data_IF_723471486153
#
_entry.id   IF_723471486153
#
_cell.length_a   1.000
_cell.length_b   1.000
_cell.length_c   1.000
_cell.angle_alpha   90.00
_cell.angle_beta   90.00
_cell.angle_gamma   90.00
#
_symmetry.space_group_name_H-M   'P 1'
#
loop_
_entity.id
_entity.type
_entity.pdbx_description
1 polymer ?
#
# COMPACT_ATOMS: atom_id res chain seq x y z
N UNK A 1 25.61 20.95 32.03
CA UNK A 1 25.96 19.07 31.79
C UNK A 1 24.41 17.86 31.99
N UNK A 2 24.11 17.78 33.38
CA UNK A 2 23.50 16.45 33.26
C UNK A 2 22.25 16.82 33.13
N UNK A 3 21.86 18.32 33.57
CA UNK A 3 20.21 18.64 33.42
C UNK A 3 19.84 19.05 31.72
N UNK A 4 20.93 19.69 31.42
CA UNK A 4 20.47 19.95 29.58
C UNK A 4 20.22 18.58 28.68
N UNK A 5 20.80 17.72 29.23
CA UNK A 5 21.10 16.14 28.33
C UNK A 5 19.87 15.28 28.68
N UNK A 6 19.47 15.23 29.98
CA UNK A 6 18.02 14.97 30.04
C UNK A 6 16.90 15.57 29.47
N UNK A 7 17.04 16.87 29.55
CA UNK A 7 16.15 17.85 28.90
C UNK A 7 16.30 17.80 27.17
N UNK A 8 17.19 17.10 26.92
CA UNK A 8 17.41 17.27 25.69
C UNK A 8 17.01 15.50 24.96
N UNK A 9 17.55 15.14 25.86
CA UNK A 9 16.49 13.25 25.64
C UNK A 9 14.93 13.25 26.00
N UNK A 10 14.47 14.31 26.74
CA UNK A 10 12.69 14.26 26.68
C UNK A 10 12.33 15.04 25.28
N UNK A 11 13.39 16.27 24.77
CA UNK A 11 12.34 16.58 23.50
C UNK A 11 12.64 15.90 22.69
N UNK A 12 13.59 14.19 22.41
CA UNK A 12 13.98 14.23 20.87
C UNK A 12 12.85 12.88 21.11
N UNK A 13 12.33 12.32 22.49
CA UNK A 13 11.57 11.61 22.59
C UNK A 13 10.02 12.05 22.24
N UNK A 14 9.56 13.00 22.91
CA UNK A 14 8.62 14.03 22.40
C UNK A 14 8.40 14.49 20.91
N UNK A 15 9.70 14.99 20.17
CA UNK A 15 9.76 14.99 18.87
C UNK A 15 9.31 13.80 17.77
N UNK A 16 9.82 12.54 18.14
CA UNK A 16 9.76 11.08 17.55
C UNK A 16 8.33 10.91 17.41
N UNK A 17 7.21 10.97 18.74
CA UNK A 17 6.26 10.58 19.06
C UNK A 17 5.05 12.17 18.18
N UNK A 18 5.36 12.99 17.78
CA UNK A 18 5.04 13.98 17.44
C UNK A 18 4.98 13.93 15.90
N UNK A 19 6.29 13.28 15.31
CA UNK A 19 6.62 12.90 14.14
C UNK A 19 5.66 11.78 13.46
N UNK A 20 5.55 10.69 14.23
CA UNK A 20 4.94 9.69 13.94
C UNK A 20 3.33 9.60 13.98
N UNK A 21 3.43 10.32 14.77
CA UNK A 21 1.27 10.72 14.71
C UNK A 21 1.35 11.66 13.35
N UNK A 22 2.05 12.79 13.37
CA UNK A 22 1.89 13.39 12.12
C UNK A 22 1.97 12.49 10.32
N UNK A 23 2.67 12.19 10.71
CA UNK A 23 3.14 11.10 9.34
C UNK A 23 1.85 10.07 9.26
N UNK A 24 1.63 9.78 10.42
CA UNK A 24 0.38 8.54 10.19
C UNK A 24 -0.97 9.35 9.94
N UNK A 25 -1.25 10.62 10.30
CA UNK A 25 -2.21 11.48 10.19
C UNK A 25 -2.44 12.12 8.65
N UNK A 26 -1.63 12.46 8.41
CA UNK A 26 -1.61 13.19 7.15
C UNK A 26 -1.12 12.82 5.69
N UNK A 27 0.12 11.37 6.08
CA UNK A 27 0.58 10.14 4.88
C UNK A 27 -0.11 9.36 4.97
N UNK A 28 -0.41 8.64 5.82
CA UNK A 28 -1.38 7.60 5.90
C UNK A 28 -2.76 7.67 4.80
N UNK A 29 -2.40 8.33 3.37
CA UNK A 29 -3.36 8.18 2.65
C UNK A 29 -3.70 6.51 2.38
N UNK A 30 -4.79 6.03 3.00
CA UNK A 30 -5.49 4.99 2.86
C UNK A 30 -5.45 4.54 1.36
N UNK A 31 -4.86 3.41 0.87
CA UNK A 31 -5.41 3.54 -1.15
C UNK A 31 -6.87 2.94 -1.15
N UNK A 32 -7.63 4.15 -0.72
CA UNK A 32 -9.07 3.70 -1.30
C UNK A 32 -8.83 2.98 -2.63
N UNK A 33 -9.70 2.29 -2.64
CA UNK A 33 -9.91 1.34 -4.33
C UNK A 33 -10.64 2.60 -4.45
N UNK A 34 -10.86 3.70 -5.55
CA UNK A 34 -11.34 4.90 -6.04
C UNK A 34 -12.20 4.36 -7.02
N UNK A 35 -12.77 2.76 -7.09
CA UNK A 35 -13.72 2.48 -7.69
C UNK A 35 -15.09 2.45 -7.23
N UNK A 36 -16.29 3.04 -7.83
CA UNK A 36 -17.54 2.40 -7.55
C UNK A 36 -17.41 0.89 -7.97
N UNK A 37 -18.58 0.27 -6.76
CA UNK A 37 -18.15 -1.31 -6.76
C UNK A 37 -18.62 -1.83 -7.70
N UNK A 38 -18.08 -2.13 -8.63
CA UNK A 38 -18.70 -2.56 -9.92
C UNK A 38 -17.83 -4.34 -10.15
N UNK A 39 -18.59 -5.05 -9.45
CA UNK A 39 -18.67 -6.31 -9.45
C UNK A 39 -18.47 -7.26 -10.56
N UNK A 40 -17.48 -7.56 -11.03
CA UNK A 40 -17.17 -8.17 -12.36
C UNK A 40 -16.50 -9.73 -12.12
N UNK A 41 -17.60 -10.92 -12.54
CA UNK A 41 -17.34 -12.42 -12.19
C UNK A 41 -17.22 -12.84 -13.50
N UNK A 42 -15.91 -13.14 -13.39
CA UNK A 42 -15.31 -13.53 -14.15
C UNK A 42 -14.13 -14.45 -13.50
N UNK A 43 -13.32 -15.95 -14.62
CA UNK A 43 -13.04 -16.73 -13.83
C UNK A 43 -10.98 -16.42 -14.43
N UNK A 44 -11.17 -14.95 -14.79
CA UNK A 44 -9.81 -14.16 -14.85
C UNK A 44 -9.81 -12.85 -15.57
N UNK A 45 -9.16 -11.97 -15.26
CA UNK A 45 -9.21 -10.47 -15.43
C UNK A 45 -7.71 -10.15 -15.88
N UNK A 46 -7.41 -9.43 -17.19
CA UNK A 46 -6.00 -9.06 -17.53
C UNK A 46 -6.20 -7.97 -17.56
N UNK A 47 -5.22 -7.29 -16.47
CA UNK A 47 -4.90 -5.50 -15.70
C UNK A 47 -3.92 -5.59 -17.12
N UNK A 48 -4.21 -4.42 -18.24
CA UNK A 48 -3.48 -3.91 -18.91
C UNK A 48 -3.76 -2.58 -19.10
N UNK A 49 -2.58 -1.91 -19.42
CA UNK A 49 -2.30 -0.47 -19.10
C UNK A 49 -3.12 -0.23 -21.35
N UNK A 50 -2.53 1.54 -20.91
CA UNK A 50 -3.12 2.46 -22.06
C UNK A 50 -2.58 1.79 -23.78
N UNK A 51 -1.37 1.51 -23.62
CA UNK A 51 -0.59 0.71 -24.17
C UNK A 51 -0.90 -0.63 -24.97
N UNK A 52 -1.88 -0.82 -23.96
CA UNK A 52 -1.95 -2.59 -24.18
C UNK A 52 -0.86 -3.87 -23.70
N UNK A 53 -0.04 -3.59 -22.76
CA UNK A 53 1.15 -3.91 -21.67
C UNK A 53 0.26 -4.48 -20.41
N UNK A 54 0.44 -5.75 -21.03
CA UNK A 54 -0.06 -6.30 -19.56
C UNK A 54 0.58 -6.17 -18.27
N UNK A 55 -0.17 -5.72 -17.16
CA UNK A 55 0.28 -5.20 -15.59
C UNK A 55 -0.06 -6.12 -14.83
N UNK A 56 -0.88 -7.50 -14.86
CA UNK A 56 -1.39 -7.90 -13.45
C UNK A 56 -2.59 -9.46 -14.07
N UNK A 57 -2.72 -10.54 -13.53
CA UNK A 57 -3.30 -11.39 -13.95
C UNK A 57 -4.56 -11.09 -12.77
N UNK A 58 -5.94 -10.89 -12.34
CA UNK A 58 -6.60 -11.57 -11.59
C UNK A 58 -7.34 -13.14 -11.70
N UNK A 59 -6.87 -13.83 -11.47
CA UNK A 59 -7.68 -15.18 -11.44
C UNK A 59 -8.44 -15.77 -10.18
N UNK A 60 -9.95 -15.80 -10.48
CA UNK A 60 -10.89 -16.09 -9.26
C UNK A 60 -10.74 -17.67 -8.66
N UNK A 61 -9.83 -18.48 -9.52
CA UNK A 61 -8.95 -20.15 -8.58
C UNK A 61 -8.26 -20.12 -9.04
N UNK A 62 -6.77 -20.36 -8.88
CA UNK A 62 -5.84 -21.23 -9.31
C UNK A 62 -5.56 -22.39 -9.30
N UNK A 63 -4.63 -23.78 -9.58
CA UNK A 63 -4.78 -24.82 -10.06
C UNK A 63 -4.84 -25.35 -8.24
N UNK A 64 -5.03 -24.80 -6.90
CA UNK A 64 -5.14 -25.29 -6.01
C UNK A 64 -6.47 -24.83 -5.61
N UNK A 65 -7.18 -23.97 -6.26
CA UNK A 65 -8.49 -23.86 -5.51
C UNK A 65 -8.57 -22.01 -5.17
N UNK A 66 -7.54 -21.61 -4.81
CA UNK A 66 -7.64 -20.38 -4.29
C UNK A 66 -7.47 -18.94 -4.99
N UNK A 67 -7.84 -17.86 -4.82
CA UNK A 67 -8.28 -16.63 -5.43
C UNK A 67 -6.85 -16.15 -5.91
N UNK A 68 -6.25 -15.94 -7.24
CA UNK A 68 -4.53 -15.70 -7.35
C UNK A 68 -4.72 -13.80 -8.21
N UNK A 69 -3.35 -13.30 -7.62
CA UNK A 69 -3.34 -12.25 -8.05
C UNK A 69 -1.49 -12.11 -8.62
N UNK A 70 -1.39 -12.09 -9.79
CA UNK A 70 -0.36 -11.94 -10.07
C UNK A 70 0.26 -10.41 -10.78
N UNK A 71 0.85 -9.48 -10.54
CA UNK A 71 1.80 -8.40 -11.27
C UNK A 71 2.95 -8.56 -11.52
N UNK A 72 3.25 -7.99 -13.07
CA UNK A 72 3.89 -7.92 -13.66
C UNK A 72 4.54 -6.44 -13.94
N UNK A 73 6.19 -6.28 -13.87
CA UNK A 73 6.96 -5.52 -13.71
C UNK A 73 7.16 -4.39 -15.42
N UNK A 74 7.67 -3.66 -15.44
CA UNK A 74 8.17 -3.18 -16.85
C UNK A 74 9.22 -4.45 -17.44
N UNK A 75 9.57 -5.29 -16.73
CA UNK A 75 10.57 -6.54 -17.46
C UNK A 75 9.98 -7.39 -17.80
N UNK A 76 8.43 -7.64 -17.66
CA UNK A 76 7.70 -8.85 -17.15
C UNK A 76 7.87 -9.33 -15.81
#
# INVERSE_FOLDING_TARGET
>A
MAKERVWMMGCMIVASFVGGIAANLFLTTRVGAQGAPQVLTTSQLNLVDQSGRLRGILAGTDERGLSSLTFYDETG
#
